data_IF_607569272914
#
_entry.id   IF_607569272914
#
_cell.length_a   1.000
_cell.length_b   1.000
_cell.length_c   1.000
_cell.angle_alpha   90.00
_cell.angle_beta   90.00
_cell.angle_gamma   90.00
#
_symmetry.space_group_name_H-M   'P 1'
#
loop_
_entity.id
_entity.type
_entity.pdbx_description
1 polymer ?
#
# COMPACT_ATOMS: atom_id res chain seq x y z
N UNK A 1 0.75 -14.47 6.08
CA UNK A 1 1.95 -15.30 7.27
C UNK A 1 3.19 -14.17 7.20
N UNK A 2 3.37 -14.60 8.80
CA UNK A 2 4.69 -13.94 9.19
C UNK A 2 6.00 -13.93 8.16
N UNK A 3 5.98 -14.52 7.29
CA UNK A 3 7.42 -15.05 6.51
C UNK A 3 7.30 -14.03 5.19
N UNK A 4 6.13 -13.70 4.77
CA UNK A 4 5.96 -12.54 3.93
C UNK A 4 5.97 -11.35 4.30
N UNK A 5 6.62 -11.10 5.64
CA UNK A 5 6.30 -9.66 6.68
C UNK A 5 7.69 -9.30 6.75
N UNK A 6 8.46 -7.81 6.41
CA UNK A 6 9.66 -7.12 7.09
C UNK A 6 9.22 -6.07 8.30
N UNK A 7 9.83 -5.56 9.18
CA UNK A 7 9.15 -4.94 9.99
C UNK A 7 10.73 -4.28 9.74
N UNK A 8 10.68 -2.48 8.73
CA UNK A 8 11.74 -1.78 8.75
C UNK A 8 11.51 -0.59 10.00
N UNK A 9 12.01 0.40 9.26
CA UNK A 9 12.12 1.69 10.51
C UNK A 9 10.42 2.00 11.03
N UNK A 10 10.30 3.34 10.75
CA UNK A 10 8.79 4.02 11.37
C UNK A 10 8.28 4.33 10.40
N UNK A 11 8.75 4.46 9.23
CA UNK A 11 7.95 5.26 8.21
C UNK A 11 7.56 4.30 6.89
N UNK A 12 6.23 3.57 6.41
CA UNK A 12 5.80 3.54 5.52
C UNK A 12 6.54 4.14 4.14
N UNK A 13 6.62 5.36 4.51
CA UNK A 13 7.01 6.14 2.91
C UNK A 13 8.46 5.80 2.72
N UNK A 14 9.54 6.20 3.93
CA UNK A 14 10.66 5.33 3.84
C UNK A 14 10.78 4.23 3.22
N UNK A 15 10.25 3.08 3.52
CA UNK A 15 10.39 1.89 2.88
C UNK A 15 9.94 1.72 1.50
N UNK A 16 8.62 2.94 1.17
CA UNK A 16 8.30 2.99 -0.18
C UNK A 16 9.74 3.22 -1.30
N UNK A 17 10.20 4.81 -0.56
CA UNK A 17 11.53 5.05 -1.32
C UNK A 17 12.41 4.16 -1.09
N UNK A 18 13.12 3.51 -0.30
CA UNK A 18 13.86 2.21 -0.30
C UNK A 18 13.55 1.30 -1.27
N UNK A 19 12.55 0.52 -1.43
CA UNK A 19 11.97 -0.30 -2.32
C UNK A 19 11.91 0.31 -3.75
N UNK A 20 11.73 1.45 -4.04
CA UNK A 20 11.75 2.19 -5.02
C UNK A 20 13.43 2.16 -5.53
N UNK A 21 14.10 2.75 -4.32
CA UNK A 21 15.80 2.69 -5.04
C UNK A 21 16.38 1.03 -5.63
N UNK A 22 15.87 0.60 -4.86
CA UNK A 22 16.09 -0.98 -5.49
C UNK A 22 15.73 -1.55 -6.68
N UNK A 23 14.40 -1.31 -6.68
CA UNK A 23 13.99 -0.99 -8.25
C UNK A 23 14.72 -0.33 -9.52
N UNK A 24 15.05 1.01 -9.15
CA UNK A 24 15.69 1.73 -10.09
C UNK A 24 17.15 1.03 -10.30
N UNK A 25 18.11 0.12 -9.01
CA UNK A 25 19.44 -0.10 -9.09
C UNK A 25 20.01 -1.34 -9.11
N UNK A 26 18.71 -2.37 -8.72
CA UNK A 26 19.05 -3.68 -9.35
C UNK A 26 17.59 -3.98 -10.21
N UNK A 27 16.13 -3.96 -9.96
CA UNK A 27 15.30 -4.47 -10.11
C UNK A 27 14.52 -5.56 -10.20
N UNK A 28 13.92 -5.78 -10.41
CA UNK A 28 12.89 -6.64 -10.31
C UNK A 28 12.83 -8.27 -10.97
N UNK A 29 13.54 -9.50 -11.51
CA UNK A 29 12.88 -9.87 -12.60
C UNK A 29 13.96 -9.88 -13.66
N UNK A 30 13.34 -8.20 -14.37
CA UNK A 30 13.85 -7.89 -15.76
C UNK A 30 14.70 -6.96 -15.85
N UNK A 31 15.72 -6.87 -14.26
CA UNK A 31 17.25 -5.76 -14.39
C UNK A 31 16.41 -4.45 -13.76
N UNK A 32 17.15 -3.14 -13.84
CA UNK A 32 17.52 -2.29 -13.59
C UNK A 32 16.23 -1.09 -13.78
N UNK A 33 15.50 -0.28 -12.82
CA UNK A 33 14.33 0.28 -13.73
C UNK A 33 15.35 1.76 -14.49
N UNK A 34 16.24 1.83 -13.90
CA UNK A 34 17.33 3.09 -14.58
C UNK A 34 17.45 2.64 -16.01
N UNK A 35 17.72 1.73 -16.84
CA UNK A 35 17.98 0.94 -17.32
C UNK A 35 17.02 1.02 -18.35
N UNK A 36 15.58 1.42 -17.90
CA UNK A 36 14.52 1.38 -18.92
C UNK A 36 14.48 3.16 -19.44
N UNK A 37 14.11 3.69 -21.27
CA UNK A 37 13.90 4.71 -21.30
C UNK A 37 12.69 5.12 -20.74
N UNK A 38 12.04 4.50 -20.02
CA UNK A 38 10.63 5.24 -19.00
C UNK A 38 10.13 3.91 -18.25
N UNK A 39 9.52 4.57 -17.23
CA UNK A 39 8.82 3.85 -16.37
C UNK A 39 7.86 4.79 -16.12
N UNK A 40 6.57 4.25 -16.11
CA UNK A 40 5.31 4.65 -16.14
C UNK A 40 4.90 3.83 -14.66
N UNK A 41 4.14 4.84 -13.82
CA UNK A 41 3.16 3.65 -13.11
C UNK A 41 1.56 4.19 -12.99
N UNK A 42 0.41 3.80 -12.42
CA UNK A 42 -0.64 3.91 -12.70
C UNK A 42 -0.58 4.80 -11.62
N UNK A 43 -1.92 5.81 -11.35
CA UNK A 43 -1.98 6.39 -10.20
C UNK A 43 -3.35 6.91 -10.30
N UNK A 44 -4.52 5.98 -9.59
CA UNK A 44 -5.56 6.14 -9.03
C UNK A 44 -5.81 7.43 -8.61
N UNK A 45 -6.79 8.35 -9.13
CA UNK A 45 -7.20 10.07 -8.73
C UNK A 45 -8.00 9.87 -8.64
N UNK A 46 -8.77 11.04 -7.72
CA UNK A 46 -8.07 11.75 -6.69
C UNK A 46 -6.91 10.98 -5.81
N UNK A 47 -5.98 11.06 -5.43
CA UNK A 47 -5.09 9.98 -5.04
C UNK A 47 -4.38 10.56 -3.89
N UNK A 48 -3.43 9.55 -3.15
CA UNK A 48 -2.75 10.54 -2.16
C UNK A 48 -1.07 11.09 -2.50
N UNK A 49 -1.08 12.16 -2.17
CA UNK A 49 -0.09 13.31 -2.60
C UNK A 49 1.74 12.74 -2.42
N UNK A 50 1.52 11.61 -1.51
CA UNK A 50 2.84 11.72 -1.04
C UNK A 50 3.94 10.45 -1.97
N UNK A 51 2.47 9.49 -2.49
CA UNK A 51 2.83 8.66 -3.70
C UNK A 51 3.32 9.33 -5.03
N UNK A 52 2.68 10.74 -5.48
CA UNK A 52 2.62 11.12 -6.45
C UNK A 52 4.38 12.06 -6.51
N UNK A 53 4.51 12.54 -4.98
CA UNK A 53 6.12 13.09 -4.72
C UNK A 53 6.67 11.97 -4.88
N UNK A 54 6.74 11.26 -4.25
CA UNK A 54 8.07 9.74 -4.33
C UNK A 54 7.98 9.38 -6.27
N UNK A 55 7.16 9.51 -7.12
CA UNK A 55 7.15 9.65 -8.36
C UNK A 55 8.11 10.42 -8.94
N UNK A 56 7.71 11.70 -8.50
CA UNK A 56 8.38 12.85 -9.42
C UNK A 56 9.98 12.70 -8.88
N UNK A 57 10.01 12.32 -7.83
CA UNK A 57 11.24 12.27 -7.31
C UNK A 57 12.24 10.92 -8.02
N UNK A 58 11.80 10.23 -8.20
CA UNK A 58 12.36 9.10 -9.30
C UNK A 58 12.46 9.40 -10.45
N UNK A 59 12.12 10.80 -11.17
CA UNK A 59 11.07 10.45 -12.51
C UNK A 59 10.21 9.49 -13.32
N UNK A 60 9.74 8.82 -12.16
CA UNK A 60 8.61 8.20 -12.59
C UNK A 60 7.69 8.99 -13.69
N UNK A 61 7.27 8.24 -14.62
CA UNK A 61 6.01 9.04 -15.68
C UNK A 61 4.45 8.31 -14.42
N UNK A 62 3.82 9.22 -14.03
CA UNK A 62 2.45 9.09 -13.36
C UNK A 62 1.00 9.27 -14.24
N UNK A 63 0.75 7.96 -15.01
CA UNK A 63 -0.53 8.04 -15.76
C UNK A 63 -1.93 7.56 -14.39
N UNK A 64 -2.63 8.59 -14.88
CA UNK A 64 -3.96 8.58 -14.13
C UNK A 64 -5.19 7.63 -14.61
N UNK A 65 -5.30 7.23 -13.25
CA UNK A 65 -6.57 6.16 -13.66
C UNK A 65 -8.10 6.15 -12.74
N UNK A 66 -9.06 6.44 -13.14
CA UNK A 66 -10.64 7.13 -12.79
C UNK A 66 -10.82 5.93 -11.26
N UNK A 67 -11.71 6.33 -10.51
CA UNK A 67 -11.87 5.79 -9.32
C UNK A 67 -13.61 5.85 -9.42
N UNK A 68 -14.24 4.49 -9.00
CA UNK A 68 -15.34 4.50 -9.35
C UNK A 68 -16.18 4.19 -8.56
N UNK A 69 -15.65 4.99 -6.94
CA UNK A 69 -16.38 4.70 -5.80
C UNK A 69 -16.21 2.86 -5.07
N UNK A 70 -15.44 1.94 -5.85
CA UNK A 70 -15.11 0.96 -5.08
C UNK A 70 -13.57 0.36 -5.73
N UNK A 71 -12.76 1.22 -6.42
CA UNK A 71 -11.64 1.17 -6.49
C UNK A 71 -11.26 1.92 -7.73
N UNK A 72 -9.90 1.45 -8.40
CA UNK A 72 -9.73 1.99 -9.81
C UNK A 72 -10.84 1.56 -10.70
N UNK A 73 -10.74 1.76 -11.99
CA UNK A 73 -11.29 0.99 -13.18
C UNK A 73 -10.78 0.25 -14.11
N UNK A 74 -11.31 -1.04 -13.92
CA UNK A 74 -10.53 -2.00 -14.28
C UNK A 74 -10.16 -2.28 -15.90
N UNK A 75 -11.15 -1.13 -16.10
CA UNK A 75 -11.43 -1.27 -17.83
C UNK A 75 -10.50 -0.60 -18.56
N UNK A 76 -10.05 0.49 -17.57
CA UNK A 76 -9.18 1.21 -17.88
C UNK A 76 -7.73 1.19 -17.92
N UNK A 77 -7.64 0.20 -16.51
CA UNK A 77 -6.44 -0.13 -16.15
C UNK A 77 -6.02 -1.17 -17.35
N UNK A 78 -6.51 -2.32 -17.35
CA UNK A 78 -6.60 -3.46 -18.66
C UNK A 78 -6.05 -2.45 -19.81
N UNK A 79 -6.87 -1.49 -19.93
CA UNK A 79 -6.68 -0.92 -21.44
C UNK A 79 -5.56 0.52 -21.65
N UNK A 80 -4.87 0.22 -20.40
CA UNK A 80 -3.44 0.68 -20.32
C UNK A 80 -2.09 0.19 -19.66
N UNK A 81 -2.49 -0.84 -19.70
CA UNK A 81 -1.60 -1.82 -19.58
C UNK A 81 -1.28 -2.80 -20.80
N UNK A 82 -2.32 -3.03 -21.49
CA UNK A 82 -2.15 -3.48 -23.16
C UNK A 82 -1.65 -2.52 -23.83
N UNK A 83 -1.57 -1.15 -23.59
CA UNK A 83 -1.22 -0.06 -24.98
C UNK A 83 0.19 0.30 -24.34
N UNK A 84 1.00 0.34 -23.59
CA UNK A 84 2.05 1.02 -22.95
C UNK A 84 3.14 -0.05 -21.88
N UNK A 85 3.91 -0.42 -22.64
CA UNK A 85 4.98 -1.34 -22.13
C UNK A 85 5.74 -0.82 -21.38
N UNK A 86 6.00 0.44 -21.01
CA UNK A 86 6.56 1.14 -19.75
C UNK A 86 6.12 1.04 -18.77
N UNK A 87 4.67 0.96 -18.07
CA UNK A 87 4.20 0.46 -17.40
C UNK A 87 4.71 -0.88 -16.52
N UNK A 88 5.40 -0.14 -15.00
CA UNK A 88 5.99 -1.39 -14.17
C UNK A 88 5.12 -1.81 -12.62
N UNK A 89 4.08 -0.10 -12.51
CA UNK A 89 3.36 -0.69 -11.30
C UNK A 89 1.97 0.17 -11.26
N UNK A 90 1.05 0.01 -10.13
CA UNK A 90 0.52 1.01 -9.55
C UNK A 90 0.39 1.20 -8.60
N UNK A 91 0.01 2.31 -7.68
CA UNK A 91 -0.63 2.45 -6.34
C UNK A 91 -1.76 2.28 -5.97
N UNK A 92 -2.09 1.70 -4.94
CA UNK A 92 -3.07 1.49 -4.46
C UNK A 92 -3.40 1.57 -2.47
N UNK A 93 -4.16 2.52 -2.46
CA UNK A 93 -4.94 2.75 -1.16
C UNK A 93 -5.79 2.16 -1.19
N UNK A 94 -6.15 0.76 -0.49
CA UNK A 94 -7.31 0.12 -0.47
C UNK A 94 -8.35 0.28 0.18
N UNK A 95 -8.16 0.76 1.16
CA UNK A 95 -9.20 0.46 2.58
C UNK A 95 -8.64 2.21 2.95
N UNK A 96 -10.35 2.90 2.81
CA UNK A 96 -10.46 4.46 3.42
C UNK A 96 -9.32 5.25 2.47
N UNK A 97 -9.20 5.09 0.90
CA UNK A 97 -8.64 6.00 0.09
C UNK A 97 -8.45 7.12 0.53
N UNK A 98 -7.22 7.95 0.63
CA UNK A 98 -7.16 9.32 1.00
C UNK A 98 -6.71 9.88 -1.05
N UNK A 99 -7.82 10.99 -0.67
CA UNK A 99 -9.08 11.65 0.16
C UNK A 99 -10.44 11.41 -0.02
N UNK A 100 -10.53 9.97 -0.88
CA UNK A 100 -12.31 9.92 -1.22
C UNK A 100 -12.66 9.00 -0.22
N UNK A 101 -11.67 8.43 0.61
CA UNK A 101 -12.79 7.62 1.51
C UNK A 101 -13.33 6.11 0.81
N UNK A 102 -12.86 5.87 -0.35
CA UNK A 102 -13.46 4.42 -0.93
C UNK A 102 -12.80 3.23 -0.37
N UNK A 103 -13.35 2.08 -0.34
CA UNK A 103 -13.00 1.09 -0.36
C UNK A 103 -12.96 -0.13 -1.42
N UNK A 104 -11.67 -0.45 -1.82
CA UNK A 104 -11.94 -1.18 -2.98
C UNK A 104 -12.84 -2.45 -2.72
N UNK A 105 -13.77 -3.11 -3.57
CA UNK A 105 -14.30 -4.17 -3.98
C UNK A 105 -13.71 -5.60 -4.15
N UNK A 106 -14.25 -6.66 -3.23
CA UNK A 106 -13.61 -7.95 -3.83
C UNK A 106 -13.23 -7.73 -5.27
N UNK A 107 -14.23 -7.81 -6.00
CA UNK A 107 -14.28 -7.50 -7.54
C UNK A 107 -12.92 -6.71 -8.20
N UNK A 108 -12.26 -5.49 -7.39
CA UNK A 108 -11.49 -4.75 -7.90
C UNK A 108 -10.68 -5.14 -7.44
N UNK A 109 -10.42 -5.99 -6.35
CA UNK A 109 -8.86 -6.57 -5.98
C UNK A 109 -8.78 -7.80 -6.61
N UNK A 110 -9.65 -8.58 -6.84
CA UNK A 110 -9.44 -9.88 -7.57
C UNK A 110 -9.30 -9.58 -9.44
N UNK A 111 -10.17 -8.94 -9.99
CA UNK A 111 -9.67 -7.82 -11.17
C UNK A 111 -8.07 -7.75 -11.44
N UNK A 112 -7.58 -6.57 -10.30
CA UNK A 112 -6.29 -5.93 -10.51
C UNK A 112 -5.43 -7.14 -10.31
N UNK A 113 -5.62 -8.31 -9.27
CA UNK A 113 -5.10 -9.26 -9.22
C UNK A 113 -4.68 -10.48 -10.57
N UNK A 114 -5.81 -10.35 -11.83
CA UNK A 114 -5.78 -11.01 -13.03
C UNK A 114 -5.09 -10.16 -13.74
N UNK A 115 -5.05 -9.07 -13.92
CA UNK A 115 -4.77 -8.20 -14.98
C UNK A 115 -3.24 -8.00 -14.63
N UNK A 116 -2.53 -8.03 -13.84
CA UNK A 116 -1.55 -7.87 -12.90
C UNK A 116 -0.62 -9.03 -13.09
N UNK A 117 -0.96 -10.12 -13.08
CA UNK A 117 -0.67 -11.45 -13.09
C UNK A 117 -0.59 -12.35 -14.39
N UNK A 118 -1.29 -11.19 -15.61
CA UNK A 118 -1.25 -11.76 -17.12
C UNK A 118 -0.31 -10.78 -17.81
N UNK A 119 0.61 -10.04 -17.24
CA UNK A 119 1.01 -8.68 -17.86
C UNK A 119 2.73 -9.62 -18.68
N UNK A 120 2.80 -9.22 -19.79
CA UNK A 120 4.73 -10.09 -20.50
C UNK A 120 5.44 -9.19 -19.41
N UNK A 121 5.65 -7.85 -18.74
CA UNK A 121 6.71 -7.72 -17.80
C UNK A 121 6.40 -7.66 -16.52
N UNK A 122 7.75 -7.91 -15.72
CA UNK A 122 7.04 -7.70 -14.42
C UNK A 122 6.81 -6.24 -13.67
N UNK A 123 5.51 -6.48 -13.63
CA UNK A 123 4.29 -5.26 -12.92
C UNK A 123 4.31 -5.60 -11.15
N UNK A 124 3.92 -4.74 -10.70
CA UNK A 124 3.74 -4.72 -9.33
C UNK A 124 2.40 -3.43 -9.10
N UNK A 125 1.61 -4.68 -7.86
CA UNK A 125 0.80 -3.71 -7.20
C UNK A 125 1.60 -3.31 -5.94
N UNK A 126 1.86 -1.32 -5.92
CA UNK A 126 2.07 -1.18 -4.35
C UNK A 126 0.40 -0.49 -3.84
N UNK A 127 0.69 -1.58 -2.55
CA UNK A 127 -0.68 -1.72 -1.75
C UNK A 127 -0.26 -1.13 -0.48
N UNK A 128 -0.87 0.47 -0.42
CA UNK A 128 -0.47 1.34 0.82
C UNK A 128 -1.72 1.03 1.57
N UNK A 129 -1.69 0.05 2.72
CA UNK A 129 -2.68 -0.54 3.63
C UNK A 129 -2.48 0.87 5.00
N UNK A 130 -2.24 1.76 4.90
CA UNK A 130 -2.38 2.70 5.95
C UNK A 130 -3.60 2.34 6.69
N UNK A 131 -5.03 2.04 6.58
CA UNK A 131 -6.24 2.25 7.31
C UNK A 131 -6.67 0.70 7.40
N UNK A 132 -6.01 -0.14 7.47
CA UNK A 132 -6.62 -1.60 7.65
C UNK A 132 -7.53 -1.48 8.76
N UNK A 133 -6.92 -1.13 10.20
CA UNK A 133 -7.67 -1.52 11.25
C UNK A 133 -8.58 -0.04 11.81
N UNK A 134 -8.83 1.02 10.99
CA UNK A 134 -9.93 2.11 11.15
C UNK A 134 -11.01 2.57 11.08
N UNK A 135 -11.92 1.43 11.33
CA UNK A 135 -12.98 1.10 11.13
C UNK A 135 -13.83 2.05 12.44
N UNK A 136 -14.46 2.98 11.85
CA UNK A 136 -15.22 3.95 12.60
C UNK A 136 -16.49 3.42 13.03
N UNK A 137 -17.39 2.76 12.27
CA UNK A 137 -18.79 2.57 12.38
C UNK A 137 -18.86 0.89 12.45
N UNK A 138 -18.92 0.06 11.50
CA UNK A 138 -19.17 -1.44 11.34
C UNK A 138 -17.68 -1.88 10.89
N UNK A 139 -17.03 -2.77 11.43
CA UNK A 139 -16.18 -3.78 11.04
C UNK A 139 -16.23 -3.87 9.77
N UNK A 140 -16.01 -3.43 9.12
CA UNK A 140 -16.09 -3.72 7.49
C UNK A 140 -14.96 -4.99 7.28
N UNK A 141 -15.27 -6.33 6.77
CA UNK A 141 -14.79 -6.95 6.06
C UNK A 141 -13.97 -6.41 4.76
N UNK A 142 -12.87 -7.01 4.92
CA UNK A 142 -11.54 -6.13 4.19
C UNK A 142 -10.97 -7.44 3.74
N UNK A 143 -10.89 -7.82 2.26
CA UNK A 143 -10.35 -8.95 1.67
C UNK A 143 -8.19 -9.11 1.58
N UNK A 144 -7.78 -9.78 2.83
CA UNK A 144 -6.49 -9.84 2.04
C UNK A 144 -5.85 -10.10 0.91
N UNK A 145 -5.27 -9.01 0.22
CA UNK A 145 -4.63 -9.25 -0.90
C UNK A 145 -3.82 -10.37 -1.42
N UNK A 146 -2.39 -10.69 -0.22
CA UNK A 146 -1.81 -11.80 -0.32
C UNK A 146 -2.44 -12.91 -0.62
N UNK A 147 -4.10 -13.36 0.66
CA UNK A 147 -4.43 -14.17 0.31
C UNK A 147 -4.95 -14.65 -0.75
N UNK A 148 -5.32 -13.74 -1.36
CA UNK A 148 -6.20 -13.65 -2.80
C UNK A 148 -5.05 -14.38 -3.62
N UNK A 149 -3.94 -13.42 -3.72
CA UNK A 149 -2.89 -13.70 -4.99
C UNK A 149 -2.51 -14.93 -4.89
N UNK A 150 -2.22 -15.62 -3.27
CA UNK A 150 -1.40 -16.77 -2.79
C UNK A 150 -2.63 -17.73 -3.81
N UNK A 151 -4.26 -17.56 -3.72
CA UNK A 151 -4.96 -18.90 -4.42
C UNK A 151 -4.70 -18.68 -5.65
N UNK A 152 -4.64 -17.78 -5.88
CA UNK A 152 -4.09 -17.43 -7.81
C UNK A 152 -2.64 -17.95 -8.00
N UNK A 153 -1.49 -17.85 -7.30
CA UNK A 153 -0.43 -17.95 -7.40
C UNK A 153 0.10 -17.10 -8.29
N UNK A 154 -0.18 -15.53 -7.64
CA UNK A 154 0.43 -14.72 -8.56
C UNK A 154 0.77 -13.35 -7.39
N UNK A 155 1.12 -14.02 -6.10
CA UNK A 155 1.99 -13.42 -4.95
C UNK A 155 3.12 -12.44 -5.20
N UNK A 156 3.53 -12.78 -6.21
CA UNK A 156 5.07 -12.05 -6.51
C UNK A 156 4.47 -10.73 -7.54
N UNK A 157 3.55 -10.72 -7.86
CA UNK A 157 2.92 -9.39 -8.29
C UNK A 157 2.23 -7.97 -7.06
N UNK A 158 2.27 -8.39 -5.74
CA UNK A 158 2.07 -7.54 -4.55
C UNK A 158 3.14 -7.23 -3.97
N UNK A 159 3.67 -5.65 -3.42
CA UNK A 159 4.31 -5.38 -2.76
C UNK A 159 3.50 -4.49 -1.56
N UNK A 160 3.15 -4.95 -0.56
CA UNK A 160 2.21 -4.51 0.59
C UNK A 160 2.83 -3.63 1.68
N UNK A 161 2.47 -2.10 2.10
CA UNK A 161 2.86 -1.47 2.88
C UNK A 161 2.01 -1.40 3.79
N UNK A 162 2.68 -1.02 5.14
CA UNK A 162 1.90 -0.54 6.25
C UNK A 162 3.01 -0.10 6.81
N UNK A 163 1.65 0.83 8.42
CA UNK A 163 2.76 1.48 9.49
C UNK A 163 1.99 1.48 10.72
N UNK A 164 2.25 1.25 12.02
CA UNK A 164 1.75 1.75 13.23
C UNK A 164 1.73 3.10 13.34
N UNK A 165 2.03 4.25 12.43
CA UNK A 165 1.75 5.45 12.30
C UNK A 165 0.82 5.80 13.30
N UNK A 166 -0.65 5.91 12.55
CA UNK A 166 -1.66 5.83 12.95
C UNK A 166 -2.45 5.59 13.84
N UNK A 167 -1.87 4.42 14.39
CA UNK A 167 -2.27 3.32 15.46
C UNK A 167 -1.86 3.62 16.63
N UNK A 168 -0.56 4.04 16.81
CA UNK A 168 0.58 4.14 17.97
C UNK A 168 0.81 5.88 18.14
N UNK A 169 2.10 5.58 17.37
CA UNK A 169 2.61 7.28 17.66
C UNK A 169 3.10 7.53 16.09
N UNK A 170 2.62 8.53 15.73
CA UNK A 170 2.84 9.61 14.30
C UNK A 170 4.59 9.86 14.53
N UNK A 171 5.63 9.01 13.65
CA UNK A 171 7.25 9.45 13.88
C UNK A 171 8.02 8.43 14.69
N UNK A 172 7.01 7.82 15.59
CA UNK A 172 7.46 6.71 16.51
C UNK A 172 6.87 4.97 16.57
N UNK A 173 6.45 4.98 15.13
CA UNK A 173 5.47 3.83 14.97
C UNK A 173 6.19 2.75 13.98
N UNK A 174 6.00 1.81 13.88
CA UNK A 174 6.57 0.51 13.13
C UNK A 174 6.16 0.29 11.91
N UNK A 175 6.96 0.51 10.92
CA UNK A 175 6.86 0.63 9.37
C UNK A 175 6.91 -1.00 9.19
N UNK A 176 6.34 -1.57 8.21
CA UNK A 176 6.56 -3.13 7.74
C UNK A 176 6.14 -2.82 6.00
N UNK A 177 6.85 -3.90 5.30
CA UNK A 177 6.40 -4.23 4.00
C UNK A 177 6.04 -5.77 3.75
N UNK A 178 5.48 -6.23 2.90
CA UNK A 178 5.10 -7.53 2.87
C UNK A 178 5.32 -7.52 1.21
N UNK A 179 5.73 -8.96 1.02
CA UNK A 179 6.18 -9.34 -0.69
C UNK A 179 6.08 -11.15 -0.33
N UNK A 180 6.22 -11.17 -1.69
CA UNK A 180 6.23 -13.09 -1.74
C UNK A 180 7.54 -12.86 -1.45
N UNK A 181 8.32 -14.45 -1.16
CA UNK A 181 9.47 -15.10 -0.96
C UNK A 181 10.46 -14.78 -1.75
N UNK A 182 9.68 -14.79 -2.75
CA UNK A 182 10.47 -14.35 -4.52
C UNK A 182 11.03 -13.10 -4.73
N UNK A 183 9.92 -12.33 -4.28
CA UNK A 183 10.53 -10.93 -4.10
C UNK A 183 11.21 -10.57 -2.99
N UNK A 184 11.33 -11.03 -1.68
CA UNK A 184 12.10 -10.96 -0.51
C UNK A 184 13.70 -11.26 -0.71
N UNK A 185 13.95 -12.30 -1.24
CA UNK A 185 15.45 -13.17 -1.90
C UNK A 185 15.86 -12.18 -2.50
N UNK A 186 15.55 -11.64 -3.52
CA UNK A 186 15.87 -10.27 -4.67
C UNK A 186 16.45 -8.56 -3.64
N UNK A 187 15.15 -8.71 -2.51
CA UNK A 187 15.57 -6.87 -2.06
C UNK A 187 16.15 -7.07 -0.60
N UNK A 188 15.77 -8.32 0.17
CA UNK A 188 16.53 -8.31 1.49
C UNK A 188 18.17 -8.01 1.31
N UNK A 189 18.58 -8.59 0.39
CA UNK A 189 20.15 -8.21 0.03
C UNK A 189 20.28 -6.94 -0.30
N UNK A 190 19.85 -6.24 -0.88
CA UNK A 190 19.74 -4.51 -1.28
C UNK A 190 19.82 -4.19 0.23
N UNK A 191 18.62 -4.31 0.56
CA UNK A 191 18.15 -3.14 2.06
C UNK A 191 18.92 -3.46 2.80
N UNK A 192 19.69 -4.65 3.13
CA UNK A 192 20.77 -5.15 3.99
C UNK A 192 22.13 -3.71 3.44
N UNK A 193 22.18 -3.28 2.51
CA UNK A 193 23.31 -2.92 2.74
C UNK A 193 23.10 -0.87 2.82
N UNK A 194 22.06 -0.73 2.76
CA UNK A 194 21.57 0.59 3.00
C UNK A 194 21.84 0.66 5.16
N UNK A 195 21.17 -0.03 5.26
CA UNK A 195 21.17 -0.73 7.15
C UNK A 195 21.64 -2.05 7.48
N UNK A 196 22.01 -1.55 8.84
CA UNK A 196 22.56 -3.02 10.05
C UNK A 196 20.69 -3.48 10.27
N UNK A 197 19.71 -2.68 10.67
CA UNK A 197 18.83 -2.49 10.86
C UNK A 197 17.74 -1.79 11.52
N UNK A 198 16.70 -1.91 11.79
CA UNK A 198 15.50 -0.82 12.24
C UNK A 198 15.87 -0.79 14.11
N UNK A 199 15.64 0.41 14.69
CA UNK A 199 15.51 0.55 15.52
C UNK A 199 14.72 -0.56 16.59
N UNK A 200 15.80 -1.18 17.43
CA UNK A 200 15.22 -2.51 17.85
C UNK A 200 14.98 -1.94 19.11
N UNK A 201 14.77 -1.04 19.80
CA UNK A 201 14.40 -0.60 21.05
C UNK A 201 12.44 -0.03 20.70
N UNK A 202 12.51 0.75 19.62
CA UNK A 202 11.42 0.94 19.24
C UNK A 202 10.38 -0.25 19.22
N UNK A 203 10.84 -1.64 18.31
CA UNK A 203 10.36 -2.76 17.72
C UNK A 203 10.11 -3.51 19.28
N UNK A 204 10.89 -3.18 20.45
CA UNK A 204 10.86 -4.37 21.24
C UNK A 204 9.59 -3.67 22.17
N UNK A 205 9.48 -2.15 21.99
CA UNK A 205 8.43 -1.06 22.81
C UNK A 205 6.97 -1.58 22.28
N UNK A 206 6.97 -1.78 20.74
CA UNK A 206 5.58 -2.32 20.21
C UNK A 206 5.43 -3.57 20.34
N UNK A 207 6.48 -4.55 20.18
CA UNK A 207 5.98 -6.02 20.82
C UNK A 207 5.84 -5.79 22.28
N UNK A 208 5.88 -5.02 23.20
CA UNK A 208 5.41 -5.19 24.36
C UNK A 208 3.68 -4.70 24.71
N UNK A 209 3.80 -3.71 23.61
CA UNK A 209 2.44 -2.86 23.94
C UNK A 209 1.75 -3.59 23.36
N UNK A 210 2.17 -4.65 21.87
CA UNK A 210 0.91 -5.29 21.26
C UNK A 210 0.71 -6.19 22.07
N UNK A 211 1.48 -7.17 23.08
CA UNK A 211 1.91 -8.36 23.49
C UNK A 211 0.50 -8.15 24.85
N UNK A 212 -0.06 -6.68 25.28
CA UNK A 212 -0.91 -6.38 26.59
C UNK A 212 -1.83 -5.57 25.91
N UNK A 213 -2.06 -5.43 24.79
CA UNK A 213 -3.64 -4.66 24.01
C UNK A 213 -4.12 -5.68 22.94
N UNK A 214 -5.00 -5.88 22.71
CA UNK A 214 -5.62 -6.18 21.62
C UNK A 214 -6.12 -5.35 20.44
N UNK A 215 -5.36 -5.57 19.39
CA UNK A 215 -5.58 -4.18 18.78
C UNK A 215 -6.95 -3.75 18.34
N UNK A 216 -7.92 -4.50 17.89
CA UNK A 216 -9.25 -4.03 17.93
C UNK A 216 -10.27 -3.33 18.81
N UNK A 217 -9.59 -3.67 20.21
CA UNK A 217 -10.02 -2.98 20.91
C UNK A 217 -9.15 -1.71 21.52
N UNK A 218 -8.02 -1.65 20.79
CA UNK A 218 -7.49 0.08 21.02
C UNK A 218 -7.84 0.64 20.11
N UNK A 219 -8.08 0.39 18.88
CA UNK A 219 -8.79 0.70 17.78
C UNK A 219 -10.41 1.09 17.99
N UNK A 220 -10.72 0.21 18.62
CA UNK A 220 -12.19 0.65 18.84
C UNK A 220 -12.62 1.86 19.89
N UNK A 221 -11.48 2.03 20.74
CA UNK A 221 -11.01 3.40 21.70
C UNK A 221 -10.96 4.40 21.03
N UNK A 222 -10.15 4.17 20.29
CA UNK A 222 -10.17 5.39 18.91
C UNK A 222 -10.82 5.93 18.11
N UNK A 223 -11.80 4.90 17.42
CA UNK A 223 -12.94 5.25 17.09
C UNK A 223 -13.99 6.28 17.96
N UNK A 224 -13.94 5.57 19.18
CA UNK A 224 -14.89 6.26 20.24
C UNK A 224 -14.38 7.65 20.39
N UNK A 225 -13.09 8.50 20.74
CA UNK A 225 -13.11 9.54 20.43
C UNK A 225 -12.77 10.26 18.90
N UNK A 226 -12.96 9.68 17.97
CA UNK A 226 -12.69 10.14 16.89
C UNK A 226 -14.07 10.07 16.55
N UNK A 227 -14.89 9.29 16.19
CA UNK A 227 -16.52 9.27 15.58
C UNK A 227 -17.19 10.46 15.99
N UNK A 228 -17.50 11.32 17.29
CA UNK A 228 -18.20 12.02 17.56
C UNK A 228 -18.14 13.56 16.76
N UNK A 229 -16.64 13.42 16.60
CA UNK A 229 -16.00 14.59 15.77
C UNK A 229 -16.37 14.47 14.51
N UNK A 230 -16.49 13.33 13.67
CA UNK A 230 -16.81 12.82 12.08
C UNK A 230 -18.81 12.68 12.46
N UNK A 231 -19.15 12.37 12.96
CA UNK A 231 -20.77 12.43 13.32
C UNK A 231 -20.93 14.06 13.23
N UNK A 232 -20.54 14.92 14.11
CA UNK A 232 -20.68 16.29 14.40
C UNK A 232 -20.52 17.42 12.90
N UNK A 233 -19.73 17.11 12.48
CA UNK A 233 -19.06 17.74 10.62
C UNK A 233 -20.35 17.18 10.09
N UNK A 234 -20.48 15.94 9.82
CA UNK A 234 -21.47 15.12 9.08
C UNK A 234 -22.78 15.55 9.13
N UNK A 235 -23.13 15.92 10.19
CA UNK A 235 -24.66 16.58 10.57
C UNK A 235 -24.36 18.40 10.10
N UNK A 236 -23.83 18.74 10.66
CA UNK A 236 -23.73 19.67 10.34
C UNK A 236 -23.47 20.27 8.48
N UNK A 237 -23.09 19.18 7.84
CA UNK A 237 -22.82 19.57 6.15
C UNK A 237 -24.00 18.84 5.42
N UNK A 238 -24.65 17.81 6.25
CA UNK A 238 -26.47 17.62 5.82
C UNK A 238 -27.42 18.55 5.99
N UNK A 239 -27.49 18.96 7.30
CA UNK A 239 -28.13 20.68 7.63
C UNK A 239 -28.05 21.69 6.50
N UNK A 240 -26.88 21.95 5.89
CA UNK A 240 -26.63 22.60 4.65
C UNK A 240 -27.25 22.63 3.47
N UNK A 241 -27.11 21.19 3.16
CA UNK A 241 -27.81 19.91 2.06
C UNK A 241 -26.26 20.21 1.36
N UNK A 242 -25.10 20.28 1.94
CA UNK A 242 -24.07 19.41 1.00
C UNK A 242 -24.25 18.19 1.28
#
# INVERSE_FOLDING_TARGET
>A
SKEYVWAGGNSSLSLMSQFLSFLFVEGIGEGPWNSKKRVSVLCPVPGYDRHFNLCEKFGINMIPVSLTGSGPDLDEVKRLMDSDDSIRGMWCVPKYSNPTGEIYSHQTIDGLLEIFSKTKNKTLIFWDNAYAVHDLYDDSSFDDIFDMAKTKGCEDVVIQFGSSSKITFAGAGIAFIAMSLNNQNEFLPFYSSLMIGPDKLNQARHVRFFSQIDIKDHMKRHADIIKPKFDLVFNKLESQNF
#
